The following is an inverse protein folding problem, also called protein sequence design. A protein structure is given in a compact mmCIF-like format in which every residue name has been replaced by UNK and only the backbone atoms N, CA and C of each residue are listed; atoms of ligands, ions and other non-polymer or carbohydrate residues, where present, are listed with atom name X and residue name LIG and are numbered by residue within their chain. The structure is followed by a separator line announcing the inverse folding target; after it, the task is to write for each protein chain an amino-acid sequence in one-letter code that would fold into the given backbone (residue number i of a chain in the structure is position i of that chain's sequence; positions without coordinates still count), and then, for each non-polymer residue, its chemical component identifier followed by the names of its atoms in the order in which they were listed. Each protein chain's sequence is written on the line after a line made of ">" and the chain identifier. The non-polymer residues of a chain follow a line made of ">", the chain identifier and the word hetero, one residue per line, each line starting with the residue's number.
data_IF_490555386399
#
_entry.id   IF_490555386399
#
_cell.length_a   1.000
_cell.length_b   1.000
_cell.length_c   1.000
_cell.angle_alpha   90.00
_cell.angle_beta   90.00
_cell.angle_gamma   90.00
#
_symmetry.space_group_name_H-M   'P 1'
#
loop_
_entity.id
_entity.type
_entity.pdbx_description
1 polymer ?
#
# COMPACT_ATOMS: atom_id res chain seq x y z
N UNK A 1 18.61 11.93 -10.23
CA UNK A 1 17.96 12.95 -10.11
C UNK A 1 16.28 13.02 -10.27
N UNK A 2 15.78 13.94 -9.66
CA UNK A 2 14.13 14.06 -9.52
C UNK A 2 13.36 13.45 -11.03
N UNK A 3 14.31 13.66 -12.04
CA UNK A 3 13.86 14.00 -13.89
C UNK A 3 13.86 12.53 -14.06
N UNK A 4 14.14 11.65 -13.44
CA UNK A 4 14.71 10.26 -13.53
C UNK A 4 13.63 8.58 -13.36
N UNK A 5 12.52 9.56 -12.19
CA UNK A 5 11.75 8.95 -11.68
C UNK A 5 11.89 7.45 -11.21
N UNK A 6 11.72 6.79 -10.24
CA UNK A 6 11.87 6.07 -9.33
C UNK A 6 10.56 4.94 -10.29
N UNK A 7 10.94 3.71 -10.68
CA UNK A 7 9.65 2.57 -10.67
C UNK A 7 9.12 2.08 -9.16
N UNK A 8 8.51 2.06 -9.40
CA UNK A 8 7.59 1.31 -8.01
C UNK A 8 6.05 0.58 -8.37
N UNK A 9 5.78 -0.64 -7.02
CA UNK A 9 4.61 -1.42 -7.53
C UNK A 9 4.03 -1.08 -5.56
N UNK A 10 2.41 -1.43 -6.42
CA UNK A 10 1.89 -1.49 -4.83
C UNK A 10 1.33 -3.17 -4.52
N UNK A 11 1.66 -3.58 -3.48
CA UNK A 11 1.51 -4.71 -2.75
C UNK A 11 0.31 -4.99 -1.95
N UNK A 12 -0.94 -5.24 -2.44
CA UNK A 12 -2.14 -5.26 -1.55
C UNK A 12 -2.95 -4.06 -1.92
N UNK A 13 -4.22 -4.58 -2.37
CA UNK A 13 -5.47 -3.35 -2.64
C UNK A 13 -6.18 -3.51 -2.05
N UNK A 14 -5.91 -3.44 -0.63
CA UNK A 14 -7.29 -2.95 0.49
C UNK A 14 -7.73 -1.76 0.84
N UNK A 15 -8.46 -1.26 1.68
CA UNK A 15 -9.28 -0.13 1.40
C UNK A 15 -7.84 1.05 1.62
N UNK A 16 -6.43 0.54 2.33
CA UNK A 16 -5.26 1.57 2.25
C UNK A 16 -4.52 1.55 0.78
N UNK A 17 -4.31 0.51 0.42
CA UNK A 17 -3.88 0.52 -1.24
C UNK A 17 -4.90 1.31 -2.29
N UNK A 18 -6.17 1.27 -2.25
CA UNK A 18 -7.00 2.05 -2.67
C UNK A 18 -7.23 3.32 -2.58
N UNK A 19 -7.06 3.84 -1.29
CA UNK A 19 -6.99 5.15 -0.94
C UNK A 19 -5.58 5.18 -1.59
N UNK A 20 -4.52 4.80 -1.27
CA UNK A 20 -3.41 5.27 -1.98
C UNK A 20 -2.99 5.45 -4.09
N UNK A 21 -3.88 4.28 -4.02
CA UNK A 21 -4.22 4.31 -5.69
C UNK A 21 -4.63 5.87 -5.88
N UNK A 22 -5.71 6.04 -5.59
CA UNK A 22 -7.15 6.99 -6.19
C UNK A 22 -6.51 8.31 -5.07
N UNK A 23 -5.53 8.49 -4.13
CA UNK A 23 -5.63 9.56 -3.79
C UNK A 23 -3.95 10.25 -3.44
N UNK A 24 -2.72 9.29 -3.35
CA UNK A 24 -1.89 9.87 -3.49
C UNK A 24 -1.20 10.15 -4.79
N UNK A 25 -0.21 11.21 -4.85
CA UNK A 25 0.87 11.56 -6.29
C UNK A 25 1.90 10.92 -5.84
N UNK A 26 2.26 9.89 -6.10
CA UNK A 26 3.24 9.24 -6.10
C UNK A 26 4.56 9.93 -7.24
N UNK A 27 3.84 10.15 -8.40
CA UNK A 27 4.86 11.43 -9.68
C UNK A 27 5.26 12.35 -8.71
N UNK A 28 4.64 13.52 -8.20
CA UNK A 28 5.18 14.46 -7.37
C UNK A 28 6.18 14.17 -6.35
N UNK A 29 6.25 12.77 -5.61
CA UNK A 29 7.82 12.66 -4.94
C UNK A 29 8.67 11.83 -5.32
N UNK A 30 8.22 11.77 -7.39
CA UNK A 30 9.52 11.22 -7.96
C UNK A 30 9.34 9.52 -8.22
N UNK A 31 8.34 9.06 -7.99
CA UNK A 31 7.89 7.85 -8.07
C UNK A 31 6.96 7.62 -9.34
N UNK A 32 7.15 6.65 -10.29
CA UNK A 32 6.18 6.23 -11.14
C UNK A 32 6.01 5.16 -10.78
N UNK A 33 4.22 5.05 -10.23
CA UNK A 33 3.54 3.23 -10.24
C UNK A 33 2.98 2.90 -10.88
N UNK A 34 3.95 1.75 -11.34
CA UNK A 34 3.56 0.64 -12.69
C UNK A 34 2.87 0.01 -12.41
N UNK A 35 2.45 -0.52 -11.43
CA UNK A 35 1.60 -1.69 -11.06
C UNK A 35 1.44 -1.77 -9.41
N UNK A 36 -0.06 -2.61 -9.72
CA UNK A 36 -0.62 -3.46 -8.03
C UNK A 36 -0.37 -4.65 -8.24
N UNK A 37 -0.65 -5.13 -7.39
CA UNK A 37 -1.03 -6.94 -7.22
C UNK A 37 -1.77 -7.26 -5.58
N UNK A 38 -2.62 -8.10 -5.88
CA UNK A 38 -3.34 -8.70 -5.26
C UNK A 38 -3.77 -9.53 -5.20
N UNK A 39 -4.65 -10.50 -3.90
CA UNK A 39 -5.08 -11.71 -4.30
C UNK A 39 -6.37 -11.97 -4.77
N UNK A 40 -7.59 -11.21 -4.62
CA UNK A 40 -8.98 -11.03 -4.65
C UNK A 40 -8.95 -11.11 -6.10
N UNK A 41 -9.90 -12.16 -6.49
CA UNK A 41 -10.40 -12.10 -8.09
C UNK A 41 -10.82 -11.39 -8.75
N UNK A 42 -11.96 -10.50 -7.65
CA UNK A 42 -12.55 -9.47 -8.38
C UNK A 42 -11.84 -8.07 -8.18
N UNK A 43 -10.83 -7.93 -7.74
CA UNK A 43 -9.79 -6.70 -8.27
C UNK A 43 -8.45 -7.42 -9.22
N UNK A 44 -8.29 -8.35 -9.94
CA UNK A 44 -7.16 -8.62 -10.41
C UNK A 44 -8.09 -8.20 -11.90
N UNK A 45 -6.76 -7.92 -12.49
CA UNK A 45 -7.55 -7.10 -13.93
C UNK A 45 -8.33 -5.96 -14.05
N UNK A 46 -9.14 -5.43 -13.43
CA UNK A 46 -9.09 -3.71 -12.67
C UNK A 46 -7.98 -2.84 -12.87
N UNK A 47 -8.43 -1.90 -13.33
CA UNK A 47 -7.59 -0.84 -13.31
C UNK A 47 -7.80 0.85 -12.32
N UNK A 48 -7.16 1.17 -11.37
CA UNK A 48 -7.38 2.24 -10.28
C UNK A 48 -6.32 3.70 -11.30
N UNK A 49 -6.62 4.41 -11.63
CA UNK A 49 -6.49 5.58 -12.20
C UNK A 49 -4.90 5.22 -12.97
N UNK A 50 -5.40 4.22 -13.59
CA UNK A 50 -4.56 3.95 -14.82
C UNK A 50 -3.04 2.70 -14.41
N UNK A 51 -3.67 2.65 -13.39
CA UNK A 51 -2.55 1.06 -12.25
C UNK A 51 -3.88 0.40 -12.59
N UNK A 52 -2.76 -0.91 -13.54
CA UNK A 52 -3.41 -2.44 -13.18
C UNK A 52 -3.27 -3.08 -12.69
N UNK A 53 -4.29 -3.68 -11.65
CA UNK A 53 -4.12 -4.66 -10.51
C UNK A 53 -3.82 -6.13 -10.97
N UNK A 54 -2.89 -6.31 -10.72
CA UNK A 54 -2.26 -7.94 -11.02
C UNK A 54 -2.98 -9.03 -10.35
N UNK A 55 -2.61 -10.49 -10.44
CA UNK A 55 -2.82 -11.51 -9.46
C UNK A 55 -1.01 -11.85 -8.81
N UNK A 56 -1.41 -11.37 -7.15
CA UNK A 56 -0.13 -12.07 -6.74
C UNK A 56 0.87 -12.87 -7.27
N UNK A 57 0.15 -13.78 -7.34
CA UNK A 57 0.80 -14.99 -8.37
C UNK A 57 1.36 -14.56 -9.15
N UNK A 58 1.86 -13.58 -10.37
CA UNK A 58 2.03 -12.96 -11.34
C UNK A 58 3.33 -12.51 -10.93
N UNK A 59 3.89 -12.00 -9.65
CA UNK A 59 4.57 -10.83 -8.64
C UNK A 59 5.98 -11.74 -9.25
N UNK A 60 6.82 -12.99 -9.13
CA UNK A 60 8.04 -13.09 -9.38
C UNK A 60 8.44 -13.11 -10.86
N UNK A 61 7.03 -13.24 -11.80
CA UNK A 61 7.84 -13.11 -13.27
C UNK A 61 7.91 -11.68 -13.48
N UNK A 62 6.43 -11.00 -13.36
CA UNK A 62 6.95 -9.36 -13.64
C UNK A 62 7.96 -8.77 -12.60
N UNK A 63 8.61 -9.35 -11.74
CA UNK A 63 10.02 -8.76 -10.99
C UNK A 63 11.19 -9.04 -12.01
N UNK A 64 11.20 -10.75 -12.45
CA UNK A 64 11.99 -10.86 -13.63
C UNK A 64 12.12 -10.15 -14.83
N UNK A 65 11.12 -9.55 -15.02
CA UNK A 65 10.31 -8.65 -16.12
C UNK A 65 11.24 -7.49 -16.24
N UNK A 66 11.10 -6.92 -15.02
CA UNK A 66 10.33 -5.59 -14.92
C UNK A 66 12.00 -4.95 -13.53
N UNK A 67 12.61 -3.85 -13.54
CA UNK A 67 12.94 -3.59 -12.50
C UNK A 67 12.74 -2.89 -11.90
N UNK A 68 12.35 -2.59 -10.94
CA UNK A 68 11.35 -2.32 -9.77
C UNK A 68 12.66 -1.44 -8.62
N UNK A 69 12.17 -0.12 -8.71
CA UNK A 69 12.83 0.61 -7.05
C UNK A 69 12.83 0.51 -5.76
N UNK A 70 11.16 0.63 -6.08
CA UNK A 70 10.78 0.38 -4.50
C UNK A 70 9.14 -0.52 -4.61
N UNK A 71 8.77 -0.82 -3.43
CA UNK A 71 7.47 -1.44 -3.07
C UNK A 71 6.59 -0.93 -2.13
N UNK A 72 5.76 -0.58 -2.10
CA UNK A 72 4.68 -0.18 -1.10
C UNK A 72 3.89 -1.03 -0.80
N UNK A 73 4.16 -1.49 0.58
CA UNK A 73 3.60 -2.89 0.71
C UNK A 73 2.43 -2.49 1.96
N UNK A 74 0.98 -2.74 1.52
CA UNK A 74 -0.26 -2.62 2.06
C UNK A 74 -0.80 -4.00 1.97
N UNK A 75 -0.13 -5.19 2.76
CA UNK A 75 -0.06 -6.35 2.67
C UNK A 75 -1.31 -6.42 3.95
N UNK A 76 -2.00 -7.52 4.42
CA UNK A 76 -2.38 -7.81 5.62
C UNK A 76 -1.06 -8.60 6.45
N UNK A 77 -0.54 -8.35 8.09
CA UNK A 77 0.10 -8.17 8.32
C UNK A 77 0.79 -10.07 8.79
N UNK A 78 0.12 -10.49 8.43
CA UNK A 78 0.60 -11.61 8.40
C UNK A 78 1.38 -12.35 7.13
N UNK A 79 1.15 -11.82 6.13
CA UNK A 79 1.85 -11.82 4.94
C UNK A 79 3.26 -10.65 4.97
N UNK A 80 3.38 -9.93 5.81
CA UNK A 80 4.07 -8.91 5.57
C UNK A 80 5.90 -9.13 5.25
N UNK A 81 6.34 -10.29 5.75
CA UNK A 81 7.81 -10.93 6.11
C UNK A 81 7.91 -11.61 4.95
N UNK A 82 6.47 -12.65 5.12
CA UNK A 82 7.04 -13.45 3.58
C UNK A 82 6.96 -12.49 2.28
N UNK A 83 6.46 -11.75 2.08
CA UNK A 83 5.93 -10.30 0.73
C UNK A 83 7.08 -9.70 0.91
N UNK A 84 7.88 -9.01 2.17
CA UNK A 84 9.43 -8.43 2.19
C UNK A 84 10.36 -9.17 1.74
N UNK A 85 10.48 -10.79 1.99
CA UNK A 85 11.64 -11.62 1.67
C UNK A 85 11.38 -11.93 0.10
N UNK A 86 10.13 -12.13 -0.52
CA UNK A 86 10.29 -12.54 -1.77
C UNK A 86 10.25 -10.87 -3.23
N UNK A 87 9.98 -9.78 -2.33
CA UNK A 87 10.59 -8.62 -3.08
C UNK A 87 12.22 -8.99 -2.93
N UNK A 88 12.62 -8.68 -2.03
CA UNK A 88 13.94 -8.29 -1.80
C UNK A 88 15.02 -9.34 -2.52
N UNK A 89 14.02 -10.76 -2.25
CA UNK A 89 15.29 -12.29 -2.81
C UNK A 89 15.24 -11.66 -4.85
N UNK A 90 14.17 -10.82 -5.26
CA UNK A 90 14.02 -10.41 -6.68
C UNK A 90 14.49 -9.17 -6.70
N UNK A 91 15.33 -8.49 -5.83
CA UNK A 91 16.41 -7.25 -5.96
C UNK A 91 15.34 -6.01 -5.76
N UNK A 92 14.27 -5.98 -4.92
CA UNK A 92 13.60 -4.91 -4.95
C UNK A 92 14.32 -4.11 -3.35
N UNK A 93 14.97 -3.02 -3.18
CA UNK A 93 16.09 -2.50 -2.80
C UNK A 93 15.41 -1.65 -1.74
N UNK A 94 14.13 -1.17 -2.07
CA UNK A 94 13.45 -0.22 -0.99
C UNK A 94 11.98 -0.49 -0.68
N UNK A 95 11.19 -0.20 0.66
CA UNK A 95 10.00 -0.31 0.63
C UNK A 95 9.50 0.05 1.48
N UNK A 96 8.37 0.53 1.35
CA UNK A 96 7.59 1.46 1.93
C UNK A 96 6.27 0.60 2.70
N UNK A 97 6.86 0.22 4.58
CA UNK A 97 5.70 -0.43 4.65
C UNK A 97 4.61 0.21 5.41
N UNK A 98 3.64 0.19 4.97
CA UNK A 98 2.48 0.32 5.85
C UNK A 98 1.46 -0.71 6.35
N UNK A 99 2.13 -1.81 6.56
CA UNK A 99 1.63 -3.16 7.00
C UNK A 99 1.57 -3.20 8.53
N UNK A 100 1.95 -2.26 9.45
CA UNK A 100 1.71 -2.07 10.98
C UNK A 100 2.44 -2.96 11.53
N UNK A 101 3.30 -3.72 10.97
CA UNK A 101 4.77 -4.56 11.75
C UNK A 101 6.42 -4.18 11.24
N UNK A 102 6.81 -4.28 12.23
CA UNK A 102 7.90 -3.75 12.18
C UNK A 102 8.70 -4.78 11.26
N UNK A 103 9.39 -4.24 9.99
CA UNK A 103 10.15 -5.20 9.25
C UNK A 103 11.56 -4.44 9.38
N UNK A 104 12.56 -5.56 9.61
CA UNK A 104 13.81 -5.38 9.50
C UNK A 104 14.37 -6.02 7.99
N UNK A 105 15.52 -5.24 7.54
CA UNK A 105 15.85 -4.74 6.43
C UNK A 105 17.11 -6.19 6.77
N UNK A 106 15.97 -7.30 5.70
CA UNK A 106 16.75 -8.54 6.02
C UNK A 106 18.47 -8.43 4.70
N UNK A 107 18.78 -7.65 4.69
CA UNK A 107 20.49 -7.22 3.60
C UNK A 107 20.51 -5.80 4.15
N UNK A 108 21.64 -6.00 3.71
CA UNK A 108 22.41 -4.66 4.45
C UNK A 108 22.12 -3.16 3.08
N UNK A 109 21.80 -3.42 2.17
CA UNK A 109 21.64 -3.48 0.89
C UNK A 109 20.19 -2.60 0.73
N UNK A 110 19.22 -3.05 1.29
CA UNK A 110 17.75 -3.49 1.70
C UNK A 110 17.03 -1.74 2.58
N UNK A 111 16.63 -0.88 1.75
CA UNK A 111 15.96 0.34 2.69
C UNK A 111 14.83 0.03 2.90
N UNK A 112 14.35 -0.48 4.79
CA UNK A 112 13.21 -0.73 4.36
C UNK A 112 12.33 1.01 5.51
N UNK A 113 11.29 1.34 5.39
CA UNK A 113 10.69 2.83 5.86
C UNK A 113 9.65 2.31 6.38
N UNK A 114 9.47 1.80 7.73
CA UNK A 114 8.29 1.67 8.82
C UNK A 114 7.47 2.44 9.02
N UNK A 115 6.20 2.98 8.16
CA UNK A 115 5.30 4.24 8.41
C UNK A 115 3.67 3.58 9.46
N UNK A 116 3.93 4.25 10.39
CA UNK A 116 2.66 3.61 11.11
C UNK A 116 1.37 4.31 10.49
N UNK A 117 1.14 4.67 9.49
CA UNK A 117 0.29 5.22 8.61
C UNK A 117 -0.80 4.99 8.96
N UNK A 118 -1.34 3.60 8.67
CA UNK A 118 -2.18 3.21 9.44
C UNK A 118 -3.33 2.71 10.51
N UNK A 119 -2.18 3.33 11.84
CA UNK A 119 -2.54 3.46 13.16
C UNK A 119 -3.19 5.00 12.85
N UNK A 120 -2.69 5.72 12.14
CA UNK A 120 -2.66 7.28 12.51
C UNK A 120 -4.42 7.52 11.83
N UNK A 121 -4.64 6.36 10.61
CA UNK A 121 -5.95 6.51 10.09
C UNK A 121 -7.00 5.86 11.10
N UNK A 122 -6.88 4.50 11.22
CA UNK A 122 -7.73 4.05 12.18
C UNK A 122 -7.80 5.48 13.23
N UNK A 123 -6.87 5.39 14.19
CA UNK A 123 -7.47 6.42 15.26
C UNK A 123 -8.19 7.78 14.34
N UNK A 124 -8.13 8.64 13.48
CA UNK A 124 -8.59 9.36 12.95
C UNK A 124 -9.93 8.69 12.57
N UNK A 125 -10.51 7.99 12.07
CA UNK A 125 -11.23 7.29 11.47
C UNK A 125 -12.49 6.80 12.96
N UNK A 126 -11.63 6.59 14.19
CA UNK A 126 -12.54 6.18 15.09
C UNK A 126 -12.94 7.39 15.70
N UNK A 127 -12.21 8.59 15.57
CA UNK A 127 -13.05 9.85 16.06
C UNK A 127 -13.82 10.41 15.40
N UNK A 128 -13.85 10.35 14.01
CA UNK A 128 -14.76 10.74 13.01
C UNK A 128 -16.48 9.98 13.47
N UNK A 129 -15.90 8.61 13.93
CA UNK A 129 -16.83 7.57 13.82
C UNK A 129 -17.46 7.96 15.23
N UNK A 130 -16.68 8.27 16.32
CA UNK A 130 -17.62 8.75 17.38
C UNK A 130 -18.40 10.40 17.52
N UNK A 131 -17.80 10.93 16.71
CA UNK A 131 -18.37 12.65 16.19
C UNK A 131 -19.75 12.17 15.47
N UNK A 132 -20.34 11.43 14.61
CA UNK A 132 -20.81 10.63 13.77
C UNK A 132 -22.10 10.42 14.81
N UNK A 133 -21.50 9.33 15.45
CA UNK A 133 -22.73 8.90 16.61
C UNK A 133 -23.20 9.51 17.07
N UNK A 134 -22.53 10.84 17.79
CA UNK A 134 -22.87 12.12 18.61
C UNK A 134 -23.68 12.91 18.66
N UNK A 135 -23.74 13.19 16.77
CA UNK A 135 -24.11 13.90 16.26
C UNK A 135 -25.57 13.29 15.66
N UNK A 136 -25.69 12.07 15.28
CA UNK A 136 -27.00 11.12 14.69
C UNK A 136 -27.57 10.82 16.25
N UNK A 137 -26.93 10.87 17.90
CA UNK A 137 -27.88 10.49 19.06
C UNK A 137 -28.38 12.16 18.96
N UNK A 138 -28.17 13.01 19.13
CA UNK A 138 -28.12 14.15 18.91
C UNK A 138 -29.62 15.02 18.04
N UNK A 139 -29.54 14.53 16.63
CA UNK A 139 -30.87 14.54 15.92
C UNK A 139 -31.99 13.54 15.94
N UNK A 140 -31.57 11.95 17.24
CA UNK A 140 -32.92 11.43 17.14
C UNK A 140 -33.52 12.28 18.53
N UNK A 141 -32.63 12.86 19.40
CA UNK A 141 -33.34 13.37 20.83
C UNK A 141 -34.18 14.46 20.36
N UNK A 142 -33.87 15.24 19.34
CA UNK A 142 -34.73 16.38 18.68
C UNK A 142 -35.37 16.29 17.61
N UNK A 143 -35.59 14.83 17.32
CA UNK A 143 -37.04 14.72 16.61
C UNK A 143 -38.06 14.07 17.66
N UNK A 144 -38.04 14.11 19.23
CA UNK A 144 -38.64 13.06 19.50
C UNK A 144 -39.85 14.32 20.36
#
# INVERSE_FOLDING_TARGET
>A
GMDRGYSAILIGVGNLGQALLCNFSFKTWGFELKAAFDIKPQLIGTDYEGVKIHDMATLPQYLSENKVDAAVLCVPKTHAVETTELLTSHGVNAIWNFTNVELTSPESSTIVENIHFSDSLLSLSYYISEDNDEKAARAARMNK
#
